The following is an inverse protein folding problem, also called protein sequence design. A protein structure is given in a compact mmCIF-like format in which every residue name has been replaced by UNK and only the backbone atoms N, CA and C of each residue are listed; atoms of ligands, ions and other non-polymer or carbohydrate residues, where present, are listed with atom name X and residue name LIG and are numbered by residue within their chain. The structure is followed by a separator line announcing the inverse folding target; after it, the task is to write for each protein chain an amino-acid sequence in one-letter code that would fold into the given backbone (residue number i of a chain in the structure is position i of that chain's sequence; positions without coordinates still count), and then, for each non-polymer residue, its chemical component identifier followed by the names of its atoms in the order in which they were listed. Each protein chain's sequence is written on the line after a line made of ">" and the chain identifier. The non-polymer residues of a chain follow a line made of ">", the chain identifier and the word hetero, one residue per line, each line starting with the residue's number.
data_IF_199415609977
#
_entry.id   IF_199415609977
#
_cell.length_a   1.000
_cell.length_b   1.000
_cell.length_c   1.000
_cell.angle_alpha   90.00
_cell.angle_beta   90.00
_cell.angle_gamma   90.00
#
_symmetry.space_group_name_H-M   'P 1'
#
loop_
_entity.id
_entity.type
_entity.pdbx_description
1 polymer ?
#
# COMPACT_ATOMS: atom_id res chain seq x y z
N UNK A 1 -27.21 5.48 23.38
CA UNK A 1 -26.93 6.74 21.97
C UNK A 1 -27.15 5.28 20.90
N UNK A 2 -27.97 5.63 20.19
CA UNK A 2 -28.05 4.24 18.76
C UNK A 2 -27.20 4.45 17.52
N UNK A 3 -26.44 3.16 17.88
CA UNK A 3 -25.31 2.65 17.06
C UNK A 3 -25.86 2.34 15.65
N UNK A 4 -27.19 2.34 14.60
CA UNK A 4 -27.85 2.31 13.78
C UNK A 4 -27.28 2.99 12.41
N UNK A 5 -26.49 2.59 12.20
CA UNK A 5 -25.78 2.93 10.96
C UNK A 5 -24.02 2.72 10.03
N UNK A 6 -23.36 2.17 11.27
CA UNK A 6 -22.23 1.95 11.15
C UNK A 6 -22.22 0.00 10.51
N UNK A 7 -21.31 0.21 9.55
CA UNK A 7 -21.49 -0.97 8.62
C UNK A 7 -20.24 -2.22 9.66
N UNK A 8 -20.97 -3.16 8.94
CA UNK A 8 -20.09 -4.08 10.19
C UNK A 8 -19.07 -5.00 8.96
N UNK A 9 -18.19 -5.20 9.37
CA UNK A 9 -16.76 -5.77 8.13
C UNK A 9 -17.08 -7.37 8.49
N UNK A 10 -17.22 -8.04 7.75
CA UNK A 10 -16.52 -9.22 7.89
C UNK A 10 -15.53 -9.31 7.02
N UNK A 11 -14.41 -9.81 8.40
CA UNK A 11 -12.94 -10.00 7.55
C UNK A 11 -12.70 -12.02 7.56
N UNK A 12 -11.76 -12.14 6.53
CA UNK A 12 -11.37 -13.91 6.40
C UNK A 12 -10.37 -13.48 5.92
N UNK A 13 -8.65 -13.21 6.67
CA UNK A 13 -7.92 -13.00 6.47
C UNK A 13 -6.98 -13.50 5.24
N UNK A 14 -7.32 -15.76 5.34
CA UNK A 14 -7.01 -16.29 4.16
C UNK A 14 -7.03 -15.93 2.95
N UNK A 15 -8.40 -15.45 2.50
CA UNK A 15 -9.20 -15.27 1.09
C UNK A 15 -8.33 -13.91 0.18
N UNK A 16 -8.90 -14.52 -1.18
CA UNK A 16 -8.44 -13.49 -2.26
C UNK A 16 -8.53 -12.07 -1.66
N UNK A 17 -9.79 -12.04 -1.07
CA UNK A 17 -10.79 -10.57 -0.99
C UNK A 17 -10.84 -10.46 0.39
N UNK A 18 -10.05 -10.20 1.20
CA UNK A 18 -10.53 -9.73 3.13
C UNK A 18 -11.39 -9.64 3.55
N UNK A 19 -12.09 -8.27 3.01
CA UNK A 19 -13.07 -7.48 3.79
C UNK A 19 -14.39 -7.65 2.85
N UNK A 20 -15.41 -8.06 3.52
CA UNK A 20 -16.36 -7.95 3.18
C UNK A 20 -17.60 -7.15 3.93
N UNK A 21 -18.13 -6.24 3.24
CA UNK A 21 -19.43 -4.92 3.93
C UNK A 21 -20.52 -6.32 4.18
N UNK A 22 -20.99 -6.22 5.46
CA UNK A 22 -22.14 -7.05 5.96
C UNK A 22 -23.37 -6.79 4.54
N UNK A 23 -23.59 -5.83 5.12
CA UNK A 23 -24.89 -5.14 3.78
C UNK A 23 -24.95 -4.94 2.73
N UNK A 24 -23.75 -4.25 2.13
CA UNK A 24 -23.64 -4.08 0.95
C UNK A 24 -22.96 -5.27 -0.20
N UNK A 25 -22.50 -6.20 1.00
CA UNK A 25 -21.52 -7.23 -0.32
C UNK A 25 -20.95 -6.65 -0.76
N UNK A 26 -19.86 -5.25 -0.42
CA UNK A 26 -18.86 -4.52 -0.91
C UNK A 26 -17.94 -5.37 -0.55
N UNK A 27 -16.84 -5.94 -1.58
CA UNK A 27 -15.62 -6.72 -1.27
C UNK A 27 -14.28 -6.00 -1.55
N UNK A 28 -13.30 -5.79 -0.30
CA UNK A 28 -11.70 -5.01 -0.58
C UNK A 28 -11.24 -5.79 -0.46
N UNK A 29 -9.87 -5.75 -1.03
CA UNK A 29 -8.59 -6.57 -1.19
C UNK A 29 -7.98 -5.56 -0.12
N UNK A 30 -7.08 -6.22 0.75
CA UNK A 30 -6.34 -5.76 2.24
C UNK A 30 -4.72 -6.11 1.18
N UNK A 31 -3.84 -5.43 1.10
CA UNK A 31 -2.54 -5.87 1.27
C UNK A 31 -1.40 -6.47 2.40
N UNK A 32 -0.55 -7.44 2.41
CA UNK A 32 0.08 -7.87 3.57
C UNK A 32 -0.12 -7.53 5.15
N UNK A 33 0.34 -5.92 5.04
CA UNK A 33 0.61 -5.41 6.52
C UNK A 33 -0.46 -5.21 6.69
N UNK A 34 -1.64 -4.42 6.27
CA UNK A 34 -2.99 -4.10 6.47
C UNK A 34 -3.53 -5.42 7.07
N UNK A 35 -3.98 -6.44 6.34
CA UNK A 35 -4.42 -7.60 6.58
C UNK A 35 -3.59 -8.07 8.20
N UNK A 36 -2.71 -8.15 8.33
CA UNK A 36 -1.98 -8.72 9.30
C UNK A 36 -2.06 -7.44 10.56
N UNK A 37 -2.41 -6.23 10.19
CA UNK A 37 -2.17 -5.33 11.30
C UNK A 37 -4.35 -5.42 11.54
N UNK A 38 -4.72 -5.62 10.32
CA UNK A 38 -6.49 -6.05 11.18
C UNK A 38 -6.33 -6.83 12.07
N UNK A 39 -5.84 -8.25 11.93
CA UNK A 39 -5.72 -9.35 12.48
C UNK A 39 -5.28 -9.30 13.85
N UNK A 40 -4.26 -8.04 14.53
CA UNK A 40 -3.37 -8.05 15.72
C UNK A 40 -4.47 -6.88 15.79
N UNK A 41 -5.33 -6.25 15.52
CA UNK A 41 -6.27 -5.03 16.24
C UNK A 41 -7.56 -5.98 16.14
N UNK A 42 -7.73 -6.98 15.42
CA UNK A 42 -8.82 -7.48 16.39
C UNK A 42 -8.81 -8.36 17.29
N UNK A 43 -7.76 -8.81 17.35
CA UNK A 43 -7.47 -9.77 18.27
C UNK A 43 -7.78 -9.15 19.84
N UNK A 44 -7.41 -7.66 19.35
CA UNK A 44 -6.76 -6.85 20.50
C UNK A 44 -8.25 -5.96 20.89
N UNK A 45 -9.78 -6.27 20.29
CA UNK A 45 -10.96 -5.43 19.78
C UNK A 45 -11.45 -4.79 20.92
N UNK A 46 -11.63 -2.94 20.84
CA UNK A 46 -11.89 -2.74 22.16
C UNK A 46 -10.49 -1.81 22.70
N UNK A 47 -9.27 -2.49 22.79
CA UNK A 47 -8.39 -1.91 23.85
C UNK A 47 -7.15 -1.21 22.62
N UNK A 48 -6.42 -0.27 23.19
CA UNK A 48 -5.61 0.77 22.09
C UNK A 48 -3.89 -0.40 22.52
N UNK A 49 -3.64 -0.97 21.06
CA UNK A 49 -2.66 -1.46 21.11
C UNK A 49 -1.37 -0.61 20.76
N UNK A 50 0.05 -0.66 21.29
CA UNK A 50 1.38 0.50 21.10
C UNK A 50 1.78 0.42 20.16
N UNK A 51 2.21 1.80 19.30
CA UNK A 51 2.61 1.54 17.81
C UNK A 51 4.03 0.18 17.89
N UNK A 52 4.61 0.17 18.50
CA UNK A 52 6.24 -0.98 19.14
C UNK A 52 5.18 -1.90 19.38
N UNK A 53 4.04 -2.54 19.36
CA UNK A 53 3.76 -3.77 19.38
C UNK A 53 3.06 -4.55 17.98
N UNK A 54 2.17 -3.52 17.41
CA UNK A 54 1.79 -3.37 15.98
C UNK A 54 3.16 -3.31 15.15
N UNK A 55 4.08 -2.57 15.36
CA UNK A 55 5.41 -2.54 14.74
C UNK A 55 5.83 -4.28 14.52
N UNK A 56 5.98 -4.70 15.21
CA UNK A 56 6.54 -6.09 15.72
C UNK A 56 6.01 -7.14 15.32
N UNK A 57 4.34 -7.41 15.26
CA UNK A 57 3.90 -8.09 14.99
C UNK A 57 3.80 -8.60 13.75
N UNK A 58 3.11 -7.06 13.05
CA UNK A 58 2.96 -7.03 11.39
C UNK A 58 4.35 -6.81 10.60
N UNK A 59 5.22 -6.18 11.01
CA UNK A 59 6.60 -6.91 9.92
C UNK A 59 7.47 -7.87 10.63
N UNK A 60 7.36 -8.99 11.03
CA UNK A 60 8.70 -9.59 11.63
C UNK A 60 9.48 -10.07 10.55
N UNK A 61 10.55 -9.30 11.65
CA UNK A 61 12.17 -9.71 10.55
C UNK A 61 12.49 -8.57 9.87
N UNK A 62 11.62 -7.56 9.77
CA UNK A 62 11.83 -6.13 9.37
C UNK A 62 11.93 -4.91 10.03
N UNK A 63 12.79 -3.81 10.30
CA UNK A 63 12.69 -2.66 11.05
C UNK A 63 11.98 -1.44 9.80
N UNK A 64 11.43 -1.06 10.62
CA UNK A 64 10.08 -0.40 9.77
C UNK A 64 10.02 0.82 10.40
N UNK A 65 9.97 2.48 9.80
CA UNK A 65 9.27 3.36 10.50
C UNK A 65 7.90 3.84 10.85
N UNK A 66 8.06 4.80 11.98
CA UNK A 66 6.60 4.87 12.27
C UNK A 66 5.45 5.42 11.09
N UNK A 67 6.50 5.82 10.25
CA UNK A 67 5.89 6.20 8.64
C UNK A 67 4.93 4.83 7.97
N UNK A 68 5.52 3.95 8.33
CA UNK A 68 5.24 2.40 7.68
C UNK A 68 3.77 1.93 8.28
N UNK A 69 3.55 2.38 9.62
CA UNK A 69 2.66 2.01 10.31
C UNK A 69 1.19 3.27 10.02
N UNK A 70 1.87 4.10 10.14
CA UNK A 70 1.01 5.30 9.54
C UNK A 70 0.05 4.92 8.39
N UNK A 71 0.79 4.95 7.47
CA UNK A 71 0.85 4.57 6.09
C UNK A 71 -0.78 3.64 6.04
N UNK A 72 -0.15 2.59 6.61
CA UNK A 72 -0.95 1.08 6.75
C UNK A 72 -2.27 1.16 7.37
N UNK A 73 -2.24 2.16 8.56
CA UNK A 73 -3.42 2.49 8.94
C UNK A 73 -4.04 3.17 8.47
N UNK A 74 -3.27 4.07 7.53
CA UNK A 74 -4.34 5.11 6.59
C UNK A 74 -5.37 4.52 5.51
N UNK A 75 -4.19 3.39 4.98
CA UNK A 75 -4.83 2.75 3.70
C UNK A 75 -5.91 1.24 4.38
N UNK A 76 -5.82 1.21 5.61
CA UNK A 76 -7.15 0.28 6.15
C UNK A 76 -8.27 1.09 6.77
N UNK A 77 -8.15 2.37 6.63
CA UNK A 77 -9.25 3.18 7.30
C UNK A 77 -9.77 3.45 5.99
N UNK A 78 -9.16 3.22 4.66
CA UNK A 78 -9.39 4.11 3.35
C UNK A 78 -10.68 2.54 2.62
N UNK A 79 -10.19 1.57 3.11
CA UNK A 79 -11.05 0.05 2.50
C UNK A 79 -12.00 0.31 3.58
N UNK A 80 -12.31 0.82 4.39
CA UNK A 80 -13.52 0.67 5.65
C UNK A 80 -14.41 1.75 5.48
N UNK A 81 -14.02 2.61 4.47
CA UNK A 81 -14.46 3.83 4.13
C UNK A 81 -14.30 5.34 5.53
N UNK A 82 -13.36 4.92 6.23
CA UNK A 82 -13.39 5.93 7.13
C UNK A 82 -12.05 7.23 6.84
N UNK A 83 -11.76 7.51 7.62
CA UNK A 83 -10.82 9.19 7.37
C UNK A 83 -10.21 9.11 9.04
N UNK A 84 -9.47 10.13 9.19
CA UNK A 84 -8.59 10.41 9.76
C UNK A 84 -9.18 11.43 11.18
N UNK A 85 -10.48 11.56 10.19
CA UNK A 85 -11.24 13.15 10.91
C UNK A 85 -12.08 12.37 11.41
N UNK A 86 -12.95 11.42 10.55
CA UNK A 86 -14.15 11.12 11.41
C UNK A 86 -13.83 9.72 12.58
N UNK A 87 -12.71 8.97 11.92
CA UNK A 87 -12.15 7.69 12.65
C UNK A 87 -13.45 6.76 13.62
N UNK A 88 -14.37 6.33 12.33
CA UNK A 88 -15.34 5.47 12.65
C UNK A 88 -15.16 4.06 13.02
N UNK A 89 -13.50 3.24 12.21
CA UNK A 89 -13.25 1.96 12.57
C UNK A 89 -12.07 2.10 13.64
N UNK A 90 -11.31 3.03 13.27
CA UNK A 90 -9.88 2.91 13.86
C UNK A 90 -9.43 4.08 14.51
N UNK A 91 -9.42 4.50 15.88
CA UNK A 91 -9.15 5.35 16.41
C UNK A 91 -7.52 5.61 16.61
N UNK A 92 -7.09 6.76 16.25
CA UNK A 92 -5.48 7.01 16.81
C UNK A 92 -5.41 7.62 18.35
N UNK A 93 -4.89 6.95 19.27
CA UNK A 93 -4.59 7.65 20.56
C UNK A 93 -3.04 8.24 20.80
N UNK A 94 -3.47 9.40 20.67
CA UNK A 94 -2.04 10.16 20.73
C UNK A 94 -0.66 9.53 21.64
N UNK A 95 0.38 9.27 21.20
CA UNK A 95 1.32 8.83 21.87
C UNK A 95 1.29 7.32 22.40
N UNK A 96 0.36 6.50 22.44
CA UNK A 96 0.26 5.53 22.41
C UNK A 96 -0.02 4.34 21.59
N UNK A 97 -1.04 4.83 20.32
CA UNK A 97 -0.92 3.55 19.43
C UNK A 97 -2.24 3.68 18.80
N UNK A 98 -3.24 2.31 18.31
CA UNK A 98 -4.18 2.29 17.75
C UNK A 98 -5.53 1.77 18.21
N UNK A 99 -6.39 2.02 18.23
CA UNK A 99 -7.78 0.70 18.80
C UNK A 99 -8.72 1.04 17.97
N UNK A 100 -8.54 -0.07 18.18
CA UNK A 100 -10.52 -0.36 16.85
C UNK A 100 -11.73 -0.48 17.42
N UNK A 101 -12.49 -0.18 17.16
CA UNK A 101 -14.03 -0.36 18.19
C UNK A 101 -14.33 -1.60 18.10
N UNK A 102 -15.16 -1.98 18.61
CA UNK A 102 -15.74 -3.00 19.28
C UNK A 102 -16.98 -3.16 17.99
N UNK A 103 -17.47 -4.49 18.04
CA UNK A 103 -18.06 -4.69 16.67
C UNK A 103 -18.60 -4.17 15.49
N UNK A 104 -17.55 -3.58 15.01
CA UNK A 104 -17.58 -3.01 14.08
C UNK A 104 -16.77 -3.71 13.06
N UNK A 105 -15.77 -4.86 13.13
CA UNK A 105 -15.52 -5.67 12.35
C UNK A 105 -15.45 -7.27 13.29
N UNK A 106 -16.20 -8.35 12.19
CA UNK A 106 -15.88 -9.67 12.66
C UNK A 106 -14.96 -10.52 12.20
N UNK A 107 -14.21 -11.18 12.62
CA UNK A 107 -13.89 -12.50 12.06
C UNK A 107 -14.56 -13.78 11.69
N UNK A 108 -14.97 -14.09 9.78
CA UNK A 108 -15.31 -15.11 9.60
C UNK A 108 -14.49 -16.22 9.21
N UNK A 109 -14.52 -17.45 10.17
CA UNK A 109 -14.34 -18.67 9.79
C UNK A 109 -14.93 -18.70 8.42
N UNK A 110 -13.72 -19.51 7.66
CA UNK A 110 -14.66 -20.28 7.04
C UNK A 110 -15.27 -21.22 7.41
N UNK A 111 -16.70 -21.79 6.84
CA UNK A 111 -17.36 -22.90 7.19
C UNK A 111 -15.91 -24.17 6.50
N UNK A 112 -15.74 -24.52 6.60
CA UNK A 112 -14.99 -26.17 7.17
C UNK A 112 -16.16 -27.12 6.44
N UNK A 113 -16.40 -26.99 4.89
CA UNK A 113 -17.11 -27.68 3.65
C UNK A 113 -17.57 -28.81 4.81
N UNK A 114 -18.45 -29.30 5.52
CA UNK A 114 -19.55 -30.39 6.06
C UNK A 114 -20.32 -30.38 5.10
N UNK A 115 -20.27 -31.31 4.21
CA UNK A 115 -21.01 -31.87 3.01
C UNK A 115 -21.90 -32.12 3.81
N UNK A 116 -23.32 -31.56 3.58
CA UNK A 116 -24.38 -32.84 3.34
C UNK A 116 -25.58 -31.45 2.52
N UNK A 117 -25.47 -32.43 1.58
CA UNK A 117 -26.52 -32.27 0.08
C UNK A 117 -27.20 -32.17 0.34
N UNK A 118 -28.15 -31.53 -0.35
CA UNK A 118 -30.15 -31.63 -0.58
C UNK A 118 -30.17 -30.47 -1.79
N UNK A 119 -30.65 -31.52 -2.78
CA UNK A 119 -30.88 -31.24 -4.59
C UNK A 119 -32.24 -30.98 -4.28
N UNK A 120 -32.41 -29.62 -4.72
CA UNK A 120 -33.83 -29.08 -5.28
C UNK A 120 -33.17 -28.84 -7.15
N UNK A 121 -33.70 -29.91 -7.53
CA UNK A 121 -34.34 -29.99 -8.83
C UNK A 121 -35.51 -29.95 -9.34
N UNK A 122 -36.40 -29.19 -9.92
CA UNK A 122 -37.59 -29.16 -10.18
C UNK A 122 -38.30 -28.24 -10.78
N UNK A 123 -38.02 -28.18 -12.08
CA UNK A 123 -38.91 -27.39 -13.03
C UNK A 123 -40.31 -27.65 -13.27
N UNK A 124 -41.20 -26.64 -13.53
CA UNK A 124 -42.23 -26.56 -14.70
C UNK A 124 -42.86 -25.31 -14.83
N UNK A 125 -43.43 -24.79 -15.70
CA UNK A 125 -44.37 -23.85 -16.20
C UNK A 125 -45.15 -24.45 -17.30
N UNK A 126 -46.68 -24.36 -17.08
CA UNK A 126 -46.64 -23.25 -18.10
C UNK A 126 -48.08 -21.75 -17.95
N UNK A 127 -48.16 -21.03 -18.37
CA UNK A 127 -49.12 -19.91 -18.46
C UNK A 127 -50.98 -20.74 -18.94
N UNK A 128 -51.68 -19.85 -19.64
CA UNK A 128 -52.12 -18.30 -19.79
C UNK A 128 -53.68 -18.07 -18.79
N UNK A 129 -54.46 -16.78 -18.76
CA UNK A 129 -54.50 -16.20 -19.52
C UNK A 129 -55.72 -14.97 -19.16
N UNK A 130 -55.93 -13.67 -19.94
CA UNK A 130 -56.87 -12.63 -19.94
C UNK A 130 -56.70 -11.59 -18.79
N UNK A 131 -57.09 -10.83 -18.45
CA UNK A 131 -56.79 -9.67 -19.67
C UNK A 131 -57.74 -8.19 -19.29
N UNK A 132 -57.18 -6.73 -19.92
CA UNK A 132 -58.21 -5.59 -20.24
C UNK A 132 -57.27 -4.62 -20.37
N UNK A 133 -57.11 -4.36 -21.93
CA UNK A 133 -56.52 -3.11 -22.36
C UNK A 133 -57.28 -1.84 -22.47
N UNK A 134 -56.91 -0.51 -21.88
CA UNK A 134 -57.16 0.56 -21.85
C UNK A 134 -55.85 1.27 -23.05
N UNK A 135 -56.20 2.14 -23.96
CA UNK A 135 -54.91 2.80 -24.95
C UNK A 135 -55.34 4.21 -24.13
N UNK A 136 -54.21 4.77 -24.00
CA UNK A 136 -53.89 6.66 -24.39
C UNK A 136 -52.06 6.73 -24.86
N UNK A 137 -51.74 6.77 -26.28
CA UNK A 137 -50.57 7.40 -26.16
C UNK A 137 -51.51 8.32 -27.27
N UNK A 138 -50.51 9.85 -27.91
CA UNK A 138 -49.27 10.13 -27.38
C UNK A 138 -48.75 11.68 -26.97
N UNK A 139 -47.56 11.59 -26.35
CA UNK A 139 -46.57 12.54 -26.65
C UNK A 139 -45.11 12.00 -26.60
N UNK A 140 -44.55 12.35 -27.73
CA UNK A 140 -43.37 13.04 -27.41
C UNK A 140 -42.91 14.51 -27.52
N UNK A 141 -42.36 14.96 -26.79
CA UNK A 141 -40.40 15.80 -27.18
C UNK A 141 -40.05 16.04 -25.84
N UNK A 142 -38.97 15.79 -26.08
CA UNK A 142 -37.71 16.00 -25.22
C UNK A 142 -36.52 15.20 -24.83
N UNK A 143 -36.43 14.04 -25.95
CA UNK A 143 -35.33 13.02 -26.23
C UNK A 143 -34.00 14.06 -26.58
N UNK A 144 -34.02 15.11 -27.00
CA UNK A 144 -32.30 15.66 -27.75
C UNK A 144 -32.08 16.50 -26.86
N UNK A 145 -32.91 17.00 -25.87
CA UNK A 145 -31.82 18.15 -24.80
C UNK A 145 -31.38 17.24 -23.71
N UNK A 146 -32.16 16.10 -22.76
CA UNK A 146 -31.91 15.76 -21.84
C UNK A 146 -30.33 14.84 -22.57
N UNK A 147 -30.56 13.77 -23.68
CA UNK A 147 -29.27 13.41 -23.63
C UNK A 147 -27.77 14.40 -24.39
N UNK A 148 -28.65 15.97 -25.01
CA UNK A 148 -27.19 17.04 -24.98
C UNK A 148 -26.82 17.44 -23.39
N UNK A 149 -27.48 17.62 -22.73
CA UNK A 149 -26.92 17.85 -21.35
C UNK A 149 -25.92 16.47 -20.47
N UNK A 150 -26.95 15.09 -20.65
CA UNK A 150 -26.18 14.51 -19.90
C UNK A 150 -24.72 14.19 -21.04
N UNK A 151 -24.80 14.27 -22.34
CA UNK A 151 -23.47 14.39 -23.06
C UNK A 151 -22.60 15.32 -22.61
N UNK A 152 -22.90 16.74 -22.03
CA UNK A 152 -22.17 17.61 -21.64
C UNK A 152 -21.67 17.44 -20.04
N UNK A 153 -22.42 16.50 -19.02
CA UNK A 153 -22.14 16.58 -18.01
C UNK A 153 -20.82 15.67 -17.83
N UNK A 154 -21.37 14.47 -18.90
CA UNK A 154 -19.87 13.46 -19.07
C UNK A 154 -18.81 13.87 -19.72
N UNK A 155 -18.71 14.95 -20.88
CA UNK A 155 -17.91 15.90 -21.04
C UNK A 155 -17.23 16.77 -19.90
N UNK A 156 -17.72 17.25 -19.29
CA UNK A 156 -16.80 18.12 -18.72
C UNK A 156 -16.83 16.96 -17.25
N UNK A 157 -17.32 16.06 -17.11
CA UNK A 157 -16.66 15.28 -15.71
C UNK A 157 -15.44 14.60 -16.62
N UNK A 158 -15.52 14.13 -17.52
CA UNK A 158 -13.97 13.42 -18.07
C UNK A 158 -13.36 14.36 -17.95
N UNK A 159 -13.20 16.01 -18.65
CA UNK A 159 -12.41 17.25 -18.37
C UNK A 159 -12.25 17.32 -17.37
N UNK A 160 -12.99 17.80 -16.34
CA UNK A 160 -12.49 17.57 -14.75
C UNK A 160 -11.92 16.50 -14.22
N UNK A 161 -11.91 15.16 -14.35
CA UNK A 161 -11.71 14.03 -13.71
C UNK A 161 -10.42 14.12 -14.58
N UNK A 162 -9.57 14.77 -15.83
CA UNK A 162 -8.41 14.50 -16.11
C UNK A 162 -7.58 15.63 -16.26
N UNK A 163 -8.14 17.28 -15.76
CA UNK A 163 -7.81 18.18 -15.23
C UNK A 163 -7.38 17.79 -13.62
N UNK A 164 -8.21 17.03 -12.96
CA UNK A 164 -7.52 16.52 -11.62
C UNK A 164 -6.86 15.86 -11.79
N UNK A 165 -6.44 14.92 -12.59
CA UNK A 165 -5.65 13.80 -12.23
C UNK A 165 -4.29 14.61 -12.91
N UNK A 166 -4.56 15.55 -13.72
CA UNK A 166 -3.27 16.79 -14.40
C UNK A 166 -2.57 17.40 -13.14
N UNK A 167 -3.57 17.93 -12.07
CA UNK A 167 -2.94 18.76 -10.98
C UNK A 167 -2.80 17.98 -9.55
N UNK A 168 -3.76 16.71 -9.21
CA UNK A 168 -3.38 16.40 -8.34
C UNK A 168 -2.19 14.66 -8.86
N UNK A 169 -1.83 14.15 -9.68
CA UNK A 169 -1.16 13.15 -10.35
C UNK A 169 -0.50 13.61 -11.12
N UNK A 170 -0.32 14.71 -12.18
CA UNK A 170 0.88 14.84 -12.95
C UNK A 170 1.81 15.84 -12.23
N UNK A 171 2.14 15.27 -10.94
CA UNK A 171 3.74 15.68 -10.75
C UNK A 171 4.98 15.16 -11.04
N UNK A 172 5.47 16.14 -12.02
CA UNK A 172 6.13 15.74 -12.74
C UNK A 172 7.84 15.56 -11.96
N UNK A 173 7.55 15.41 -11.02
CA UNK A 173 8.92 14.51 -10.12
C UNK A 173 9.25 13.84 -11.35
N UNK A 174 10.71 14.25 -11.84
CA UNK A 174 11.20 13.45 -12.58
C UNK A 174 11.78 12.38 -11.69
N UNK A 175 11.40 10.79 -11.66
CA UNK A 175 11.46 9.30 -11.35
C UNK A 175 13.17 9.54 -11.49
N UNK A 176 14.00 9.22 -10.15
CA UNK A 176 15.15 9.46 -10.64
C UNK A 176 15.75 8.40 -11.48
N UNK A 177 16.15 8.85 -12.36
CA UNK A 177 16.60 7.48 -13.30
C UNK A 177 18.46 6.77 -13.26
N UNK A 178 18.12 5.66 -12.98
CA UNK A 178 19.47 5.40 -12.24
C UNK A 178 20.73 5.71 -13.05
N UNK A 179 21.77 5.92 -12.76
CA UNK A 179 22.63 5.75 -13.77
C UNK A 179 23.74 4.66 -13.29
N UNK A 180 24.54 4.06 -14.19
CA UNK A 180 25.41 3.19 -13.88
C UNK A 180 26.71 4.19 -14.34
N UNK A 181 28.13 3.51 -13.58
CA UNK A 181 29.17 3.80 -14.32
C UNK A 181 30.37 2.58 -13.64
N UNK A 182 30.87 2.04 -14.56
CA UNK A 182 31.72 0.92 -14.52
C UNK A 182 32.77 1.60 -13.95
N UNK A 183 33.99 1.26 -13.28
CA UNK A 183 35.03 2.01 -12.40
C UNK A 183 36.14 0.39 -11.83
N UNK A 184 37.09 0.20 -12.93
CA UNK A 184 38.14 -1.02 -11.97
C UNK A 184 36.78 -2.53 -12.27
N UNK A 185 36.87 -2.77 -11.38
CA UNK A 185 35.82 -4.18 -11.38
C UNK A 185 34.68 -4.33 -10.55
N UNK A 186 34.27 -2.68 -10.20
CA UNK A 186 33.23 -2.34 -9.56
C UNK A 186 32.64 -1.35 -10.45
N UNK A 187 30.85 -1.82 -10.24
CA UNK A 187 29.70 -1.38 -11.13
C UNK A 187 29.35 -0.39 -10.49
N UNK A 188 29.10 0.62 -10.38
CA UNK A 188 28.44 1.75 -9.30
C UNK A 188 26.97 2.12 -10.32
N UNK A 189 26.19 1.91 -9.35
CA UNK A 189 25.00 2.22 -9.57
C UNK A 189 24.21 3.61 -8.13
N UNK A 190 23.48 4.76 -9.18
CA UNK A 190 23.38 5.99 -8.53
C UNK A 190 21.96 6.32 -8.98
N UNK A 191 21.08 7.04 -8.20
CA UNK A 191 20.28 7.46 -9.16
C UNK A 191 20.55 9.20 -9.33
N UNK A 192 19.87 9.62 -10.05
CA UNK A 192 20.11 11.15 -10.90
C UNK A 192 19.58 12.56 -10.33
N UNK A 193 20.04 12.30 -8.96
CA UNK A 193 19.73 13.13 -7.69
C UNK A 193 21.20 13.95 -7.18
N UNK A 194 20.80 15.20 -6.62
CA UNK A 194 22.32 15.72 -6.75
C UNK A 194 23.13 15.38 -4.98
N UNK A 195 22.50 14.57 -3.65
CA UNK A 195 22.66 14.07 -3.19
C UNK A 195 23.47 12.75 -3.42
N UNK A 196 22.74 11.94 -4.20
CA UNK A 196 23.56 10.38 -4.69
C UNK A 196 24.59 11.18 -5.26
N UNK A 197 24.74 11.75 -6.94
CA UNK A 197 25.60 12.22 -7.13
C UNK A 197 27.44 12.27 -6.21
N UNK A 198 27.10 13.04 -5.88
CA UNK A 198 28.27 13.66 -4.75
C UNK A 198 28.40 12.78 -4.00
N UNK A 199 27.83 11.61 -3.81
CA UNK A 199 28.26 10.78 -2.34
C UNK A 199 28.99 9.56 -3.45
N UNK A 200 28.42 9.28 -4.69
CA UNK A 200 29.27 8.67 -6.08
C UNK A 200 30.21 9.23 -6.06
N UNK A 201 30.49 10.35 -6.31
CA UNK A 201 32.13 10.49 -6.81
C UNK A 201 32.96 10.71 -5.63
N UNK A 202 32.43 10.54 -4.49
CA UNK A 202 33.03 10.50 -3.25
C UNK A 202 33.57 8.97 -3.33
N UNK A 203 32.57 8.34 -2.90
CA UNK A 203 32.81 6.87 -2.93
C UNK A 203 33.84 6.31 -4.36
N UNK A 204 34.03 6.88 -5.44
CA UNK A 204 34.46 6.08 -6.28
C UNK A 204 36.15 6.73 -6.46
N UNK A 205 36.28 7.68 -5.93
CA UNK A 205 37.58 8.70 -5.32
C UNK A 205 38.86 7.26 -4.80
N UNK A 206 40.01 7.08 -5.19
CA UNK A 206 40.93 6.17 -5.91
C UNK A 206 41.55 6.01 -3.65
N UNK A 207 41.25 7.38 -3.45
CA UNK A 207 42.24 7.71 -1.77
C UNK A 207 41.05 7.14 -0.49
N UNK A 208 39.78 7.03 -1.10
CA UNK A 208 38.85 6.14 -0.03
C UNK A 208 38.85 4.68 0.15
N UNK A 209 40.31 3.81 -0.51
CA UNK A 209 40.26 2.61 -0.55
C UNK A 209 39.65 1.81 -0.82
N UNK A 210 37.90 2.39 -0.79
CA UNK A 210 37.00 1.35 -1.48
C UNK A 210 37.06 0.08 -2.23
N UNK A 211 38.13 0.40 -3.75
CA UNK A 211 37.97 0.08 -4.55
C UNK A 211 38.81 -1.45 -4.57
N UNK A 212 39.80 -1.09 -3.75
CA UNK A 212 40.85 -2.60 -3.38
C UNK A 212 39.81 -3.65 -3.31
N UNK A 213 38.85 -3.95 -3.22
CA UNK A 213 37.90 -5.08 -2.38
C UNK A 213 36.82 -5.81 -3.13
N UNK A 214 36.14 -6.68 -2.99
CA UNK A 214 35.72 -8.07 -3.84
C UNK A 214 34.55 -7.30 -4.15
N UNK A 215 33.81 -5.99 -3.81
CA UNK A 215 32.80 -5.67 -4.58
C UNK A 215 32.46 -5.15 -5.45
N UNK A 216 31.41 -6.18 -6.56
CA UNK A 216 31.38 -6.12 -7.72
C UNK A 216 29.92 -4.96 -8.19
N UNK A 217 29.70 -5.10 -6.89
CA UNK A 217 28.46 -3.44 -7.50
C UNK A 217 27.85 -2.47 -6.41
N UNK A 218 28.13 -1.60 -6.43
CA UNK A 218 27.20 -0.73 -5.67
C UNK A 218 26.71 0.18 -5.78
N UNK A 219 25.29 0.24 -4.90
CA UNK A 219 24.43 1.32 -5.31
C UNK A 219 23.59 2.01 -4.45
N UNK A 220 23.45 3.33 -4.98
CA UNK A 220 23.62 4.89 -3.63
C UNK A 220 22.39 5.26 -4.22
N UNK A 221 21.53 5.89 -3.29
CA UNK A 221 20.43 6.42 -3.20
C UNK A 221 20.06 7.11 -2.36
N UNK A 222 19.84 8.76 -2.54
CA UNK A 222 19.27 9.19 -1.57
C UNK A 222 17.89 10.13 -1.79
N UNK A 223 17.60 9.79 -0.34
CA UNK A 223 15.96 10.24 0.00
C UNK A 223 15.97 11.52 0.94
N UNK A 224 15.24 12.13 1.39
CA UNK A 224 15.02 13.61 1.89
C UNK A 224 15.45 13.26 3.10
N UNK A 225 15.90 12.04 3.81
CA UNK A 225 16.56 12.65 5.50
C UNK A 225 17.50 11.33 5.43
N UNK A 226 17.98 10.66 4.23
CA UNK A 226 19.07 9.23 4.65
C UNK A 226 19.60 9.05 2.76
N UNK A 227 20.54 8.61 3.24
CA UNK A 227 21.29 7.97 1.52
C UNK A 227 20.92 6.63 2.50
N UNK A 228 20.59 5.71 1.12
CA UNK A 228 20.91 4.31 1.31
C UNK A 228 22.09 3.78 0.59
N UNK A 229 22.77 2.60 0.75
CA UNK A 229 23.96 2.79 -0.41
C UNK A 229 24.32 0.84 0.28
N UNK A 230 23.95 -0.09 -1.13
CA UNK A 230 24.22 -1.65 -0.95
C UNK A 230 25.15 -1.59 -2.06
N UNK A 231 26.05 -2.50 -1.14
CA UNK A 231 27.27 -3.41 -1.39
C UNK A 231 26.74 -5.12 -1.89
N UNK A 232 26.91 -5.57 -3.23
CA UNK A 232 27.24 -6.68 -3.79
C UNK A 232 28.03 -7.55 -4.09
N UNK A 233 28.68 -8.58 -3.35
CA UNK A 233 29.74 -8.94 -3.00
C UNK A 233 29.66 -10.58 -3.95
N UNK A 234 31.19 -11.33 -3.99
CA UNK A 234 30.77 -12.73 -4.44
C UNK A 234 30.09 -12.78 -5.64
N UNK A 235 28.91 -14.03 -5.70
CA UNK A 235 28.40 -14.76 -6.94
C UNK A 235 27.00 -13.96 -6.68
N UNK A 236 26.71 -12.77 -6.58
CA UNK A 236 25.80 -11.95 -7.13
C UNK A 236 24.67 -11.80 -5.95
N UNK A 237 24.63 -13.06 -5.36
CA UNK A 237 23.05 -13.16 -4.27
C UNK A 237 23.89 -12.87 -3.06
N UNK A 238 24.89 -12.03 -2.55
CA UNK A 238 25.05 -11.66 -1.58
C UNK A 238 24.82 -9.87 -1.55
N UNK A 239 24.12 -9.16 -0.59
CA UNK A 239 24.00 -7.85 -1.05
C UNK A 239 23.50 -7.89 0.83
N UNK A 240 24.90 -6.34 1.50
CA UNK A 240 24.63 -5.65 2.65
C UNK A 240 23.62 -3.99 1.88
N UNK A 241 22.88 -3.76 2.74
CA UNK A 241 22.15 -2.43 3.04
C UNK A 241 22.28 -1.74 4.12
N UNK A 242 22.69 -0.59 4.04
CA UNK A 242 23.03 0.29 4.63
C UNK A 242 22.63 1.44 4.54
N UNK A 243 22.06 2.50 5.82
CA UNK A 243 21.69 3.43 5.61
C UNK A 243 22.34 4.58 6.24
N UNK A 244 22.34 5.86 6.20
CA UNK A 244 22.97 6.78 6.48
C UNK A 244 22.17 8.18 6.73
N UNK A 245 22.08 8.96 7.83
CA UNK A 245 21.59 10.60 7.72
C UNK A 245 22.00 11.55 6.79
N UNK A 246 20.97 11.91 5.98
CA UNK A 246 21.49 12.93 4.99
C UNK A 246 22.29 13.90 5.40
N UNK A 247 23.57 14.14 5.33
CA UNK A 247 24.46 15.18 5.65
C UNK A 247 25.39 14.20 6.17
N UNK A 248 25.49 13.15 6.58
CA UNK A 248 27.05 12.40 7.02
C UNK A 248 28.07 12.35 6.37
N UNK A 249 28.74 12.57 6.90
CA UNK A 249 30.06 13.02 6.54
C UNK A 249 30.31 11.75 5.90
N UNK A 250 31.22 12.03 4.52
CA UNK A 250 30.97 11.39 3.18
C UNK A 250 32.60 10.02 3.92
N UNK A 251 33.52 10.71 4.80
CA UNK A 251 34.55 9.76 4.91
C UNK A 251 34.36 8.48 6.44
N UNK A 252 33.10 9.24 7.00
CA UNK A 252 32.37 8.14 7.74
C UNK A 252 31.80 6.97 7.19
N UNK A 253 31.16 7.76 5.97
CA UNK A 253 30.12 6.69 5.59
C UNK A 253 31.27 5.81 4.42
N UNK A 254 32.19 6.13 3.98
CA UNK A 254 32.88 5.37 3.49
C UNK A 254 33.70 4.10 4.46
N UNK A 255 33.65 4.35 5.90
CA UNK A 255 34.76 3.42 6.71
C UNK A 255 33.95 2.33 7.22
N UNK A 256 32.10 2.83 7.03
CA UNK A 256 31.36 1.81 7.00
C UNK A 256 31.13 1.26 6.31
N UNK A 257 30.83 1.76 5.20
CA UNK A 257 30.57 0.88 3.53
C UNK A 257 32.10 -0.42 3.53
N UNK A 258 33.16 0.11 3.78
CA UNK A 258 34.41 -0.63 3.62
C UNK A 258 34.25 -1.48 4.82
N UNK A 259 34.12 -1.65 5.89
CA UNK A 259 33.92 -2.52 6.84
C UNK A 259 32.66 -3.19 6.85
N UNK A 260 31.88 -2.84 6.02
CA UNK A 260 30.62 -3.90 6.25
C UNK A 260 30.61 -4.71 5.23
N UNK A 261 31.15 -4.38 3.76
CA UNK A 261 31.33 -5.25 2.43
C UNK A 261 32.37 -6.52 2.62
N UNK A 262 33.81 -5.36 3.73
CA UNK A 262 34.49 -6.62 3.52
C UNK A 262 34.58 -7.55 4.74
N UNK A 263 33.65 -7.07 5.82
CA UNK A 263 33.52 -8.24 6.85
C UNK A 263 32.83 -9.59 6.10
N UNK A 264 31.56 -9.40 5.28
CA UNK A 264 30.86 -10.20 5.08
C UNK A 264 31.61 -11.66 3.63
N UNK A 265 33.11 -11.25 3.78
CA UNK A 265 34.41 -12.46 4.06
C UNK A 265 34.23 -13.47 4.50
N UNK A 266 33.81 -13.28 5.72
CA UNK A 266 34.00 -14.50 6.83
C UNK A 266 33.03 -14.89 7.67
N UNK A 267 31.66 -15.13 6.89
CA UNK A 267 30.48 -15.25 6.88
C UNK A 267 30.24 -16.38 6.24
#
# INVERSE_FOLDING_TARGET
>A
MSTSGQGIWGFTPLDKVQLTHARTQHTKKLNGPECRLLTVLLANQGKVVSKQELMANVWPNRVVSEGSLTQSIAQLRLAFGDSGKEQKYIKTVPHQGYLLFANVVELVERPHASTSGTAYLGAAKPHPDVGQRETTLPQRLGGVKGLLVMVLMLVTGIQTADVVHRYTFAWGVAKPTWQHADHRDTTYFYQDEPASRQLYHYLRDPTTGLQNGPIHQLLIAATRHQYNVSCVYGDVNQAKNLTFVLGERFDVIATHVDRACRSARSS
#
